data_IF_014372162421
#
_entry.id   IF_014372162421
#
_cell.length_a   1.000
_cell.length_b   1.000
_cell.length_c   1.000
_cell.angle_alpha   90.00
_cell.angle_beta   90.00
_cell.angle_gamma   90.00
#
_symmetry.space_group_name_H-M   'P 1'
#
loop_
_entity.id
_entity.type
_entity.pdbx_description
1 polymer ?
#
# COMPACT_ATOMS: atom_id res chain seq x y z
N UNK A 1 -23.10 -22.08 4.36
CA UNK A 1 -21.32 -22.66 4.12
C UNK A 1 -20.66 -21.93 4.95
N UNK A 2 -19.62 -22.78 4.97
CA UNK A 2 -18.41 -22.49 6.08
C UNK A 2 -17.52 -21.56 5.36
N UNK A 3 -16.92 -20.09 5.66
CA UNK A 3 -15.82 -19.87 4.52
C UNK A 3 -14.74 -19.25 5.66
N UNK A 4 -13.16 -19.43 5.34
CA UNK A 4 -12.34 -19.35 5.87
C UNK A 4 -11.65 -18.41 5.46
N UNK A 5 -11.26 -16.99 5.44
CA UNK A 5 -10.48 -16.14 4.98
C UNK A 5 -9.12 -16.30 5.56
N UNK A 6 -8.09 -16.51 4.91
CA UNK A 6 -6.80 -16.40 5.21
C UNK A 6 -6.02 -15.18 4.52
N UNK A 7 -5.18 -14.70 5.21
CA UNK A 7 -3.91 -13.49 4.73
C UNK A 7 -2.96 -13.88 5.78
N UNK A 8 -2.03 -14.22 5.04
CA UNK A 8 -0.77 -14.80 4.61
C UNK A 8 0.30 -14.23 5.64
N UNK A 9 1.25 -15.03 6.38
CA UNK A 9 2.50 -14.55 6.48
C UNK A 9 3.13 -13.04 6.00
N UNK A 10 3.23 -12.42 6.68
CA UNK A 10 4.23 -11.60 6.24
C UNK A 10 6.02 -11.65 6.56
N UNK A 11 6.49 -12.08 5.58
CA UNK A 11 7.79 -12.00 5.56
C UNK A 11 8.41 -10.68 6.41
N UNK A 12 9.87 -11.13 7.18
CA UNK A 12 10.62 -9.76 7.68
C UNK A 12 11.15 -9.18 6.65
N UNK A 13 11.00 -7.96 6.36
CA UNK A 13 11.20 -6.76 5.58
C UNK A 13 11.08 -5.66 5.79
N UNK A 14 11.55 -4.35 5.39
CA UNK A 14 11.54 -3.08 5.88
C UNK A 14 10.32 -2.24 5.85
N UNK A 15 9.38 -2.89 5.28
CA UNK A 15 8.13 -2.64 5.33
C UNK A 15 7.09 -3.38 6.43
N UNK A 16 7.36 -4.15 6.93
CA UNK A 16 6.49 -5.39 7.61
C UNK A 16 6.49 -4.82 9.17
N UNK A 17 7.27 -3.43 9.31
CA UNK A 17 7.36 -2.85 10.36
C UNK A 17 7.05 -3.91 11.89
N UNK A 18 8.13 -4.97 11.66
CA UNK A 18 7.61 -5.96 12.70
C UNK A 18 8.60 -5.39 14.06
N UNK A 19 9.64 -5.11 14.08
CA UNK A 19 10.37 -4.89 15.25
C UNK A 19 9.58 -3.55 15.86
N UNK A 20 9.00 -2.26 15.19
CA UNK A 20 8.29 -1.47 15.73
C UNK A 20 6.63 -1.51 15.99
N UNK A 21 6.33 -2.61 15.38
CA UNK A 21 4.63 -2.60 16.05
C UNK A 21 4.64 -2.82 17.73
N UNK A 22 5.38 -3.50 18.39
CA UNK A 22 5.99 -4.20 19.42
C UNK A 22 5.58 -2.62 20.25
N UNK A 23 6.15 -1.58 20.01
CA UNK A 23 6.41 -0.63 20.79
C UNK A 23 4.85 0.83 20.44
N UNK A 24 4.14 0.29 19.89
CA UNK A 24 2.93 0.84 19.42
C UNK A 24 1.89 0.02 19.96
N UNK A 25 2.17 -1.18 20.45
CA UNK A 25 1.01 -1.97 20.75
C UNK A 25 -0.07 -2.47 20.46
N UNK A 26 0.70 -2.95 18.43
CA UNK A 26 0.04 -3.19 17.44
C UNK A 26 0.79 -4.71 16.75
N UNK A 27 -0.27 -5.72 16.60
CA UNK A 27 0.10 -7.11 16.17
C UNK A 27 0.56 -6.83 14.62
N UNK A 28 -0.54 -6.23 13.81
CA UNK A 28 -0.07 -6.02 12.39
C UNK A 28 0.12 -4.61 11.81
N UNK A 29 0.60 -4.38 10.87
CA UNK A 29 0.70 -3.12 10.40
C UNK A 29 -0.39 -2.73 9.71
N UNK A 30 -1.02 -3.50 8.74
CA UNK A 30 -1.98 -3.46 7.95
C UNK A 30 -3.41 -4.21 8.22
N UNK A 31 -4.92 -4.19 8.36
CA UNK A 31 -5.88 -5.36 8.07
C UNK A 31 -6.02 -6.08 6.91
N UNK A 32 -6.18 -7.32 6.71
CA UNK A 32 -6.45 -7.63 5.43
C UNK A 32 -7.85 -7.04 4.76
N UNK A 33 -7.83 -5.98 4.62
CA UNK A 33 -8.89 -5.26 3.74
C UNK A 33 -9.55 -5.51 2.62
N UNK A 34 -8.84 -6.33 1.80
CA UNK A 34 -9.52 -6.83 0.82
C UNK A 34 -10.39 -8.11 1.62
N UNK A 35 -9.76 -9.35 2.17
CA UNK A 35 -10.50 -9.90 2.66
C UNK A 35 -11.85 -9.56 3.48
N UNK A 36 -11.67 -8.84 4.21
CA UNK A 36 -13.07 -7.89 5.05
C UNK A 36 -13.98 -7.14 4.14
N UNK A 37 -13.73 -6.55 2.81
CA UNK A 37 -14.64 -6.57 2.01
C UNK A 37 -15.14 -7.60 1.59
N UNK A 38 -14.38 -8.50 1.22
CA UNK A 38 -15.31 -9.95 0.49
C UNK A 38 -16.14 -10.27 1.48
N UNK A 39 -15.68 -10.51 2.49
CA UNK A 39 -16.30 -10.71 4.02
C UNK A 39 -18.01 -10.07 3.78
N UNK A 40 -17.93 -8.83 3.63
CA UNK A 40 -19.16 -8.31 3.82
C UNK A 40 -20.39 -8.36 2.37
N UNK A 41 -19.55 -8.63 1.36
CA UNK A 41 -20.24 -9.08 0.30
C UNK A 41 -20.78 -10.69 0.22
N UNK A 42 -20.56 -11.55 1.12
CA UNK A 42 -20.22 -13.22 1.31
C UNK A 42 -22.32 -13.08 1.67
N UNK A 43 -22.70 -13.78 1.19
CA UNK A 43 -24.28 -14.02 2.00
C UNK A 43 -24.43 -13.81 3.49
N UNK A 44 -25.73 -13.42 3.98
CA UNK A 44 -25.63 -13.10 5.48
C UNK A 44 -25.96 -14.38 6.16
N UNK A 45 -26.54 -15.83 5.41
CA UNK A 45 -26.45 -17.24 6.45
C UNK A 45 -25.05 -17.92 6.61
N UNK A 46 -24.37 -17.35 5.74
CA UNK A 46 -22.81 -18.38 5.19
C UNK A 46 -21.85 -17.63 6.88
N UNK A 47 -21.02 -18.99 7.65
CA UNK A 47 -20.53 -18.44 8.73
C UNK A 47 -18.93 -18.14 7.99
N UNK A 48 -18.14 -17.20 8.27
CA UNK A 48 -17.46 -16.57 8.04
C UNK A 48 -16.16 -16.23 9.44
N UNK A 49 -15.03 -16.78 8.88
CA UNK A 49 -14.17 -16.50 10.04
C UNK A 49 -13.20 -15.94 9.22
N UNK A 50 -11.87 -15.20 9.92
CA UNK A 50 -10.60 -14.91 9.50
C UNK A 50 -9.47 -14.95 10.49
N UNK A 51 -8.74 -15.14 9.72
CA UNK A 51 -7.41 -16.01 10.04
C UNK A 51 -6.26 -15.19 9.13
N UNK A 52 -5.85 -13.71 10.61
CA UNK A 52 -4.63 -13.13 10.14
C UNK A 52 -3.38 -13.88 10.54
N UNK A 53 -2.47 -14.82 9.58
CA UNK A 53 -1.51 -15.41 9.98
C UNK A 53 -0.39 -14.29 10.66
N UNK A 54 -0.17 -13.41 10.86
CA UNK A 54 0.29 -11.58 11.16
C UNK A 54 0.26 -11.79 12.30
N UNK A 55 -1.25 -11.82 13.29
CA UNK A 55 -2.17 -12.25 14.15
C UNK A 55 -1.85 -13.19 15.12
N UNK A 56 -2.38 -14.29 14.61
CA UNK A 56 -2.96 -15.45 14.93
C UNK A 56 -2.57 -16.64 13.88
N UNK A 57 -1.98 -17.90 14.72
CA UNK A 57 -1.61 -18.71 14.08
C UNK A 57 -2.51 -19.63 13.10
N UNK A 58 -2.51 -20.54 11.50
CA UNK A 58 -3.64 -20.97 11.10
C UNK A 58 -3.35 -22.13 11.87
N UNK A 59 -4.56 -23.11 12.48
CA UNK A 59 -4.66 -24.42 12.48
C UNK A 59 -5.01 -25.16 11.92
N UNK A 60 -5.32 -26.26 11.97
CA UNK A 60 -5.67 -27.54 11.16
C UNK A 60 -7.08 -27.49 11.69
N UNK A 61 -7.89 -26.82 13.29
CA UNK A 61 -8.67 -26.72 13.27
C UNK A 61 -10.04 -25.74 12.86
N UNK A 62 -9.05 -25.21 12.05
CA UNK A 62 -9.39 -23.95 11.00
C UNK A 62 -9.95 -24.36 9.45
N UNK A 63 -9.17 -25.50 9.42
CA UNK A 63 -9.05 -25.62 8.10
C UNK A 63 -10.21 -27.14 7.58
N UNK A 64 -10.13 -27.85 8.96
CA UNK A 64 -11.27 -28.96 9.13
C UNK A 64 -12.70 -28.08 9.59
N UNK A 65 -12.79 -27.27 9.72
CA UNK A 65 -13.79 -26.24 9.81
C UNK A 65 -14.61 -25.83 8.45
N UNK A 66 -13.80 -25.75 7.63
CA UNK A 66 -13.99 -24.62 6.26
C UNK A 66 -14.72 -25.90 5.31
N UNK A 67 -15.81 -24.90 4.38
CA UNK A 67 -15.71 -25.64 3.18
C UNK A 67 -14.83 -25.34 2.12
N UNK A 68 -14.54 -23.86 2.18
CA UNK A 68 -13.82 -23.26 1.35
C UNK A 68 -12.55 -22.30 1.99
N UNK A 69 -11.72 -22.58 1.67
CA UNK A 69 -10.54 -21.17 2.11
C UNK A 69 -10.36 -20.30 1.11
N UNK A 70 -10.71 -19.18 1.10
CA UNK A 70 -10.60 -17.79 0.42
C UNK A 70 -8.72 -17.07 0.96
N UNK A 71 -8.16 -17.00 0.13
CA UNK A 71 -6.92 -16.69 0.21
C UNK A 71 -6.37 -15.69 -0.18
N UNK A 72 -5.66 -13.91 -0.12
CA UNK A 72 -5.71 -13.38 -0.36
C UNK A 72 -4.20 -13.01 0.03
N UNK A 73 -3.46 -12.44 -0.93
CA UNK A 73 -2.01 -12.17 -1.20
C UNK A 73 -1.26 -11.28 -2.23
N UNK A 74 -0.28 -10.89 -1.43
CA UNK A 74 0.95 -10.09 -2.35
C UNK A 74 2.11 -10.36 -2.50
N UNK A 75 3.07 -10.45 -3.40
CA UNK A 75 4.62 -11.14 -3.75
C UNK A 75 5.13 -11.77 -2.81
N UNK A 76 5.42 -10.79 -1.74
CA UNK A 76 5.89 -10.79 -0.58
C UNK A 76 4.82 -12.18 0.34
N UNK A 77 4.59 -12.60 0.12
CA UNK A 77 3.44 -13.62 0.57
C UNK A 77 3.40 -15.11 0.18
N UNK A 78 4.33 -15.24 -1.36
CA UNK A 78 4.82 -16.80 -2.19
C UNK A 78 4.55 -17.44 -1.03
N UNK A 79 6.01 -17.70 -0.25
CA UNK A 79 6.14 -18.93 0.57
C UNK A 79 5.06 -19.42 1.56
N UNK A 80 4.45 -18.44 2.17
CA UNK A 80 3.53 -18.78 3.14
C UNK A 80 2.36 -19.15 2.05
N UNK A 81 1.87 -18.38 1.01
CA UNK A 81 0.89 -19.12 -0.27
C UNK A 81 0.92 -20.54 -0.11
N UNK A 82 2.50 -20.57 -0.50
CA UNK A 82 2.57 -22.29 -0.77
C UNK A 82 2.29 -23.33 0.31
N UNK A 83 3.20 -22.60 1.66
CA UNK A 83 1.98 -23.68 3.08
C UNK A 83 1.16 -23.85 2.86
N UNK A 84 0.37 -22.45 2.90
CA UNK A 84 -1.48 -22.67 3.29
C UNK A 84 -2.08 -23.13 2.24
N UNK A 85 -1.54 -23.37 0.85
CA UNK A 85 -2.30 -24.11 -0.57
C UNK A 85 -2.20 -25.70 -0.02
N UNK A 86 -0.50 -25.97 0.18
CA UNK A 86 -0.22 -27.84 0.68
C UNK A 86 -1.34 -27.92 2.02
N UNK A 87 -1.09 -26.96 2.91
CA UNK A 87 -1.99 -27.87 3.89
C UNK A 87 -3.62 -27.97 3.68
N UNK A 88 -3.62 -26.87 2.80
CA UNK A 88 -5.64 -27.47 2.57
C UNK A 88 -5.65 -28.84 1.54
N UNK A 89 -4.51 -28.66 0.28
CA UNK A 89 -4.74 -29.94 -0.04
C UNK A 89 -4.62 -31.18 0.27
N UNK A 90 -3.65 -31.14 1.35
CA UNK A 90 -3.80 -32.29 2.32
C UNK A 90 -4.90 -32.72 3.34
N UNK A 91 -5.99 -31.55 3.38
CA UNK A 91 -7.28 -31.71 4.06
C UNK A 91 -8.32 -32.25 3.15
N UNK A 92 -7.82 -32.01 1.44
CA UNK A 92 -8.70 -31.60 0.43
C UNK A 92 -10.25 -31.00 0.80
N UNK A 93 -9.74 -29.60 1.64
CA UNK A 93 -10.27 -28.55 1.20
C UNK A 93 -9.80 -27.08 0.13
N UNK A 94 -11.07 -26.96 -0.44
CA UNK A 94 -10.66 -26.50 -1.64
C UNK A 94 -10.40 -24.70 -1.21
N UNK A 95 -9.74 -24.15 -2.34
CA UNK A 95 -8.73 -22.81 -2.39
C UNK A 95 -9.09 -22.16 -3.25
N UNK A 96 -10.28 -20.52 -2.65
CA UNK A 96 -10.39 -19.78 -3.99
C UNK A 96 -9.23 -18.36 -3.74
N UNK A 97 -8.41 -18.33 -4.45
CA UNK A 97 -7.24 -17.46 -4.39
C UNK A 97 -7.71 -16.05 -5.08
N UNK A 98 -7.48 -14.51 -4.43
CA UNK A 98 -7.45 -13.20 -4.92
C UNK A 98 -6.73 -12.31 -4.75
N UNK A 99 -6.30 -10.99 -4.94
CA UNK A 99 -5.52 -10.44 -4.97
C UNK A 99 -4.07 -10.26 -5.85
N UNK A 100 -3.35 -9.28 -5.49
CA UNK A 100 -2.10 -8.61 -6.17
C UNK A 100 -1.19 -9.96 -6.51
N UNK A 101 -1.10 -10.74 -5.86
CA UNK A 101 -0.19 -11.67 -6.27
C UNK A 101 -1.08 -12.75 -7.25
N UNK A 102 -2.14 -13.11 -7.29
CA UNK A 102 -2.57 -14.07 -7.94
C UNK A 102 -3.39 -12.99 -9.30
N UNK A 103 -3.50 -12.05 -8.88
CA UNK A 103 -4.13 -11.01 -10.43
C UNK A 103 -2.81 -10.99 -11.44
N UNK A 104 -1.84 -11.56 -11.06
CA UNK A 104 -0.78 -10.60 -11.93
C UNK A 104 0.33 -11.85 -12.08
N UNK A 105 0.43 -13.37 -11.35
CA UNK A 105 0.84 -14.29 -10.86
C UNK A 105 0.34 -15.57 -10.95
N UNK A 106 -1.00 -15.72 -11.46
CA UNK A 106 -1.86 -17.45 -11.01
C UNK A 106 -1.16 -18.06 -11.44
N UNK A 107 -0.44 -18.27 -13.01
CA UNK A 107 -0.26 -19.20 -13.61
C UNK A 107 1.16 -19.75 -12.71
N UNK A 108 1.72 -19.33 -11.74
CA UNK A 108 2.70 -19.82 -10.84
C UNK A 108 2.11 -21.06 -10.13
N UNK A 109 0.75 -20.78 -9.40
CA UNK A 109 0.41 -21.83 -8.34
C UNK A 109 -0.78 -22.77 -8.94
N UNK A 110 -0.49 -23.74 -9.64
CA UNK A 110 -1.31 -24.79 -10.43
C UNK A 110 -2.10 -25.61 -9.38
N UNK A 111 -1.65 -25.70 -8.49
CA UNK A 111 -2.17 -26.37 -7.26
C UNK A 111 -3.86 -25.72 -6.52
N UNK A 112 -3.70 -24.63 -7.10
CA UNK A 112 -5.21 -23.90 -7.07
C UNK A 112 -6.11 -24.00 -7.49
N UNK A 113 -7.55 -24.02 -6.86
CA UNK A 113 -8.75 -24.81 -7.70
C UNK A 113 -9.56 -23.45 -8.41
N UNK A 114 -9.26 -22.44 -8.09
CA UNK A 114 -9.81 -21.54 -8.35
C UNK A 114 -9.31 -19.96 -8.00
N UNK A 115 -9.25 -19.12 -9.45
CA UNK A 115 -8.89 -17.86 -8.53
C UNK A 115 -9.72 -16.79 -8.91
N UNK A 116 -9.92 -15.84 -8.64
CA UNK A 116 -10.38 -14.32 -8.41
C UNK A 116 -9.51 -13.00 -8.97
N UNK A 117 -9.76 -12.58 -10.09
CA UNK A 117 -8.97 -11.85 -10.86
C UNK A 117 -9.99 -10.78 -11.90
N UNK A 118 -8.98 -9.43 -10.60
CA UNK A 118 -9.43 -8.02 -10.71
C UNK A 118 -9.79 -7.28 -9.36
N UNK A 119 -10.04 -6.13 -9.04
CA UNK A 119 -10.42 -5.31 -7.88
C UNK A 119 -11.52 -4.24 -8.12
N UNK A 120 -11.20 -3.36 -8.94
CA UNK A 120 -12.05 -2.07 -9.07
C UNK A 120 -13.18 -1.75 -9.10
N UNK A 121 -14.15 -2.65 -10.26
CA UNK A 121 -15.27 -3.01 -10.95
C UNK A 121 -16.39 -3.32 -10.01
N UNK A 122 -15.76 -4.80 -9.04
CA UNK A 122 -16.71 -4.77 -8.34
C UNK A 122 -16.98 -4.39 -6.75
N UNK A 123 -15.75 -3.46 -6.21
CA UNK A 123 -15.81 -2.65 -5.18
C UNK A 123 -17.16 -1.23 -5.69
N UNK A 124 -16.60 -0.63 -7.17
CA UNK A 124 -17.33 0.03 -7.71
C UNK A 124 -19.36 -0.38 -7.40
N UNK A 125 -19.69 -1.57 -7.54
CA UNK A 125 -20.43 -1.87 -7.44
C UNK A 125 -21.23 -2.09 -5.65
N UNK A 126 -20.36 -2.81 -5.44
CA UNK A 126 -20.72 -2.90 -3.39
C UNK A 126 -20.73 -1.24 -2.94
N UNK A 127 -20.06 -0.16 -3.32
CA UNK A 127 -19.68 1.12 -3.11
C UNK A 127 -21.54 1.88 -3.12
N UNK A 128 -21.77 1.53 -4.93
CA UNK A 128 -22.93 2.03 -5.25
C UNK A 128 -24.51 1.35 -4.51
N UNK A 129 -24.12 -0.28 -3.86
CA UNK A 129 -25.44 -0.69 -3.51
C UNK A 129 -25.68 -0.76 -1.74
N UNK A 130 -24.61 -0.38 -0.82
CA UNK A 130 -24.32 -0.40 0.35
C UNK A 130 -24.10 1.37 0.62
N UNK A 131 -24.18 2.29 -0.19
CA UNK A 131 -23.96 3.83 0.13
C UNK A 131 -22.70 4.24 0.89
N UNK A 132 -21.83 3.24 1.22
CA UNK A 132 -20.44 3.41 1.85
C UNK A 132 -19.97 4.31 1.85
N UNK A 133 -19.38 5.54 2.73
CA UNK A 133 -18.82 6.78 2.24
C UNK A 133 -17.14 6.65 2.55
N UNK A 134 -16.61 5.70 3.39
CA UNK A 134 -15.43 5.69 3.66
C UNK A 134 -14.48 5.73 2.29
N UNK A 135 -13.27 6.25 2.43
CA UNK A 135 -12.37 6.51 1.38
C UNK A 135 -11.16 5.48 1.66
N UNK A 136 -11.09 4.56 0.03
CA UNK A 136 -10.00 4.01 0.20
C UNK A 136 -8.37 4.60 -0.09
N UNK A 137 -7.25 3.98 0.41
CA UNK A 137 -5.95 4.35 0.38
C UNK A 137 -5.46 3.04 -0.28
N UNK A 138 -4.53 3.28 -1.27
CA UNK A 138 -3.66 2.55 -1.74
C UNK A 138 -2.17 2.58 -2.10
N UNK A 139 -1.44 1.88 -2.44
CA UNK A 139 0.55 2.09 -3.03
C UNK A 139 0.15 1.65 -4.88
N UNK A 140 1.10 2.69 -5.52
CA UNK A 140 1.03 2.35 -6.72
C UNK A 140 2.30 2.59 -7.69
N UNK A 141 3.21 2.29 -8.71
CA UNK A 141 3.59 2.81 -9.04
C UNK A 141 3.31 4.29 -10.00
N UNK A 142 4.63 4.80 -10.52
CA UNK A 142 4.33 6.21 -11.27
C UNK A 142 3.47 5.91 -12.17
N UNK A 143 3.75 4.57 -13.21
CA UNK A 143 3.07 4.61 -14.34
C UNK A 143 1.13 4.45 -14.54
N UNK A 144 0.84 4.62 -13.12
CA UNK A 144 -0.79 4.90 -12.95
C UNK A 144 -0.97 5.96 -13.67
N UNK A 145 -0.54 6.95 -13.39
CA UNK A 145 -0.71 8.27 -14.37
C UNK A 145 -0.59 8.01 -15.76
N UNK A 146 -0.45 6.81 -16.28
CA UNK A 146 -0.31 6.87 -18.05
C UNK A 146 -1.75 5.94 -17.91
N UNK A 147 -2.27 5.39 -16.99
CA UNK A 147 -3.79 4.70 -17.22
C UNK A 147 -5.08 5.47 -16.74
N UNK A 148 -5.35 6.38 -17.74
CA UNK A 148 -6.44 7.17 -17.58
C UNK A 148 -8.28 6.14 -17.23
N UNK A 149 -8.27 5.10 -17.81
CA UNK A 149 -8.99 4.88 -17.01
C UNK A 149 -9.04 3.88 -15.64
N UNK A 150 -7.96 3.11 -15.68
CA UNK A 150 -7.47 2.80 -14.24
C UNK A 150 -7.68 3.85 -13.47
N UNK A 151 -7.24 5.09 -13.35
CA UNK A 151 -7.85 6.24 -12.51
C UNK A 151 -9.31 6.28 -12.17
N UNK A 152 -10.02 6.61 -13.54
CA UNK A 152 -11.22 6.87 -12.87
C UNK A 152 -11.58 5.50 -12.66
N UNK A 153 -11.59 4.33 -12.96
CA UNK A 153 -12.38 3.08 -12.04
C UNK A 153 -12.37 2.99 -10.57
N UNK A 154 -10.40 3.45 -10.02
CA UNK A 154 -10.23 3.77 -8.67
C UNK A 154 -11.06 4.58 -8.15
N UNK A 155 -11.22 6.32 -8.79
CA UNK A 155 -12.03 7.03 -8.30
C UNK A 155 -13.28 6.57 -7.88
N UNK A 156 -14.01 6.29 -8.92
CA UNK A 156 -15.26 5.31 -8.57
C UNK A 156 -15.32 4.41 -7.62
N UNK A 157 -14.68 3.81 -7.34
CA UNK A 157 -14.55 2.98 -6.45
C UNK A 157 -14.32 3.11 -5.11
N UNK A 158 -13.96 4.74 -4.67
CA UNK A 158 -13.98 5.54 -3.69
C UNK A 158 -12.46 5.09 -3.36
N UNK A 159 -11.64 5.20 -3.74
CA UNK A 159 -9.76 5.46 -3.66
C UNK A 159 -9.61 7.45 -3.52
N UNK A 160 -9.26 7.57 -2.61
CA UNK A 160 -8.96 8.67 -2.45
C UNK A 160 -7.70 9.46 -2.15
N UNK A 161 -6.86 8.65 -1.82
CA UNK A 161 -5.16 8.83 -1.93
C UNK A 161 -4.69 7.53 -2.60
N UNK A 162 -3.21 7.80 -3.20
CA UNK A 162 -2.73 7.29 -3.56
C UNK A 162 -1.02 7.15 -3.03
N UNK A 163 -0.33 6.37 -2.59
CA UNK A 163 0.96 6.57 -2.18
C UNK A 163 1.95 5.85 -3.92
N UNK A 164 2.57 6.96 -4.31
CA UNK A 164 3.45 6.31 -5.07
C UNK A 164 4.86 6.39 -5.08
N UNK A 165 5.86 5.83 -5.26
CA UNK A 165 6.79 5.44 -5.12
C UNK A 165 7.92 5.94 -6.15
N UNK A 166 8.37 7.56 -5.69
CA UNK A 166 9.33 7.97 -6.98
C UNK A 166 11.04 7.61 -6.89
N UNK A 167 10.99 7.21 -5.63
CA UNK A 167 12.29 6.95 -4.78
C UNK A 167 13.32 8.48 -5.19
N UNK A 168 13.62 8.83 -6.35
CA UNK A 168 14.26 9.91 -6.45
C UNK A 168 14.79 11.03 -7.63
N UNK A 169 14.47 12.12 -7.42
CA UNK A 169 14.36 12.73 -8.86
C UNK A 169 15.45 12.67 -9.89
N UNK A 170 17.06 12.17 -8.71
CA UNK A 170 18.41 12.17 -9.78
C UNK A 170 18.18 10.75 -10.90
N UNK A 171 18.37 11.21 -12.10
CA UNK A 171 18.50 10.19 -13.14
C UNK A 171 19.41 9.35 -13.00
N UNK A 172 20.45 9.84 -12.22
CA UNK A 172 21.24 8.71 -12.15
C UNK A 172 21.82 7.80 -10.99
N UNK A 173 20.89 8.24 -9.74
CA UNK A 173 20.29 7.67 -8.78
C UNK A 173 19.01 6.68 -9.29
N UNK A 174 17.85 7.09 -9.92
CA UNK A 174 17.01 6.02 -10.13
C UNK A 174 17.43 4.86 -11.75
N UNK A 175 18.58 4.94 -12.19
CA UNK A 175 19.18 3.95 -13.05
C UNK A 175 19.51 2.88 -11.69
N UNK A 176 20.40 3.25 -10.76
CA UNK A 176 21.05 2.48 -9.59
C UNK A 176 19.91 1.42 -8.57
N UNK A 177 18.91 2.19 -8.98
CA UNK A 177 17.26 1.35 -8.04
C UNK A 177 16.97 0.85 -9.28
N UNK A 178 17.27 0.49 -10.38
CA UNK A 178 16.42 -0.21 -11.61
C UNK A 178 14.82 0.02 -12.17
N UNK A 179 14.99 1.26 -11.55
CA UNK A 179 13.41 2.02 -11.51
C UNK A 179 13.62 3.04 -13.31
N UNK A 180 13.80 1.98 -14.32
CA UNK A 180 14.22 2.81 -15.20
C UNK A 180 12.68 2.94 -15.63
N UNK A 181 11.57 2.77 -15.78
CA UNK A 181 10.26 3.32 -15.69
C UNK A 181 9.90 4.77 -15.23
N UNK A 182 10.53 4.89 -14.25
CA UNK A 182 10.74 6.74 -13.65
C UNK A 182 11.85 7.59 -14.05
N UNK A 183 12.94 6.87 -14.87
CA UNK A 183 13.63 7.69 -15.48
C UNK A 183 12.92 8.73 -17.23
N UNK A 184 12.58 8.45 -17.49
CA UNK A 184 11.83 9.02 -18.48
C UNK A 184 10.26 9.98 -18.46
N UNK A 185 9.99 10.62 -17.50
CA UNK A 185 8.95 11.32 -17.06
C UNK A 185 8.55 12.30 -15.88
N UNK A 186 8.23 13.39 -16.17
CA UNK A 186 8.23 14.58 -15.27
C UNK A 186 7.07 13.96 -14.43
N UNK A 187 7.75 14.25 -12.86
CA UNK A 187 7.05 13.70 -11.77
C UNK A 187 6.09 14.35 -11.41
N UNK A 188 6.68 16.07 -11.37
CA UNK A 188 5.73 16.58 -11.28
C UNK A 188 4.26 16.69 -12.07
N UNK A 189 4.32 16.66 -13.61
CA UNK A 189 3.30 16.38 -14.64
C UNK A 189 2.80 14.93 -14.32
N UNK A 190 3.45 13.85 -13.70
CA UNK A 190 2.95 12.65 -12.92
C UNK A 190 1.89 12.60 -11.99
N UNK A 191 2.37 13.91 -11.06
CA UNK A 191 1.26 14.17 -9.74
C UNK A 191 0.35 14.79 -10.28
N UNK A 192 0.63 15.64 -11.05
CA UNK A 192 -0.51 16.67 -11.61
C UNK A 192 -1.54 15.87 -11.91
N UNK A 193 -1.31 14.74 -12.78
CA UNK A 193 -2.26 14.08 -13.86
C UNK A 193 -3.26 13.62 -12.73
N UNK A 194 -2.50 12.29 -11.98
CA UNK A 194 -3.58 11.79 -10.75
C UNK A 194 -4.40 12.46 -10.03
N UNK A 195 -4.00 14.10 -9.77
CA UNK A 195 -4.27 15.00 -8.87
C UNK A 195 -5.63 15.38 -9.56
N UNK A 196 -5.26 15.63 -10.97
CA UNK A 196 -7.02 15.83 -11.53
C UNK A 196 -7.79 14.90 -12.06
N UNK A 197 -7.27 13.91 -12.01
CA UNK A 197 -8.29 12.67 -12.01
C UNK A 197 -9.15 12.25 -10.83
N UNK A 198 -8.61 12.52 -9.50
CA UNK A 198 -9.49 12.85 -8.30
C UNK A 198 -8.58 12.33 -7.18
N UNK A 199 -7.55 11.61 -7.53
CA UNK A 199 -6.32 11.24 -6.39
C UNK A 199 -5.08 12.02 -5.37
N UNK A 200 -5.27 12.40 -4.32
CA UNK A 200 -4.35 12.64 -3.62
C UNK A 200 -3.36 12.13 -3.58
N UNK A 201 -2.15 12.76 -4.03
CA UNK A 201 -0.67 12.02 -4.61
C UNK A 201 0.25 11.88 -3.05
N UNK A 202 0.83 10.66 -2.41
CA UNK A 202 1.56 11.01 -1.68
C UNK A 202 2.82 10.16 -2.06
N UNK A 203 3.99 11.46 -2.36
CA UNK A 203 4.94 10.71 -2.74
C UNK A 203 5.78 10.04 -2.04
N UNK A 204 6.63 8.83 -2.27
CA UNK A 204 7.67 8.02 -1.62
C UNK A 204 8.89 8.28 -2.27
N UNK A 205 10.06 9.12 -1.57
CA UNK A 205 11.58 9.53 -1.74
C UNK A 205 12.56 8.51 -0.81
N UNK A 206 13.24 8.05 -1.59
CA UNK A 206 14.76 7.12 -0.74
C UNK A 206 15.67 8.17 -0.96
N UNK A 207 16.40 8.85 0.20
CA UNK A 207 17.88 9.59 0.44
C UNK A 207 18.86 8.51 0.68
N UNK A 208 20.31 8.80 0.33
CA UNK A 208 21.59 8.16 1.37
C UNK A 208 21.97 7.19 -0.09
N UNK A 209 21.66 7.52 -1.36
CA UNK A 209 22.73 6.55 -2.49
C UNK A 209 23.88 7.17 -2.62
N UNK A 210 24.87 6.38 -2.43
CA UNK A 210 26.49 6.62 -2.43
C UNK A 210 26.96 7.47 -3.45
N UNK A 211 26.57 7.81 -5.04
CA UNK A 211 27.00 8.61 -6.18
C UNK A 211 26.55 10.37 -5.46
N UNK A 212 26.15 10.63 -4.54
CA UNK A 212 24.87 12.13 -4.58
C UNK A 212 26.15 12.84 -3.94
N UNK A 213 27.20 12.71 -3.83
CA UNK A 213 28.32 13.95 -3.19
C UNK A 213 28.03 15.35 -3.39
N UNK A 214 27.40 15.65 -4.97
CA UNK A 214 26.89 17.08 -5.24
C UNK A 214 25.82 17.34 -5.19
N UNK A 215 24.76 16.29 -5.02
CA UNK A 215 23.21 16.20 -4.88
C UNK A 215 22.74 16.91 -3.60
N UNK A 216 23.86 17.24 -2.69
CA UNK A 216 22.88 17.74 -1.01
C UNK A 216 22.19 18.97 -1.63
N UNK A 217 23.17 19.61 -2.34
CA UNK A 217 22.53 21.13 -2.34
C UNK A 217 21.20 21.42 -3.47
N UNK A 218 20.90 20.54 -3.90
CA UNK A 218 19.56 20.61 -5.33
C UNK A 218 18.28 19.71 -4.53
N UNK A 219 18.21 19.30 -3.52
CA UNK A 219 17.78 18.03 -2.66
C UNK A 219 16.50 18.41 -2.39
N UNK A 220 15.74 19.26 -3.38
CA UNK A 220 14.54 20.14 -2.75
C UNK A 220 13.75 19.69 -3.37
N UNK A 221 12.60 19.34 -3.09
CA UNK A 221 11.19 19.06 -4.20
C UNK A 221 11.11 20.49 -4.64
N UNK A 222 10.68 21.15 -6.64
CA UNK A 222 10.68 21.68 -6.77
C UNK A 222 9.81 22.55 -5.91
N UNK A 223 9.82 24.13 -6.00
CA UNK A 223 8.81 25.23 -5.16
C UNK A 223 7.42 24.40 -5.13
N UNK A 224 6.98 23.89 -6.60
CA UNK A 224 5.34 23.33 -6.71
C UNK A 224 4.65 22.69 -5.99
N UNK A 225 5.69 21.53 -5.65
CA UNK A 225 5.29 20.11 -5.31
C UNK A 225 5.46 20.34 -3.33
N UNK A 226 6.44 20.93 -2.82
CA UNK A 226 6.25 21.91 -1.17
C UNK A 226 4.92 22.19 -0.94
N UNK A 227 4.44 22.71 -1.58
CA UNK A 227 3.13 23.33 -1.60
C UNK A 227 1.55 22.06 -1.49
N UNK A 228 2.08 21.03 -1.98
CA UNK A 228 1.43 20.04 -2.58
C UNK A 228 1.30 19.23 -1.92
N UNK A 229 2.38 18.78 -1.12
CA UNK A 229 1.66 17.34 0.19
C UNK A 229 1.11 18.08 1.62
N UNK A 230 0.42 17.76 2.08
CA UNK A 230 -0.66 17.77 3.33
C UNK A 230 0.02 17.87 4.48
N UNK A 231 1.49 17.32 4.06
CA UNK A 231 2.65 16.93 5.03
C UNK A 231 3.18 18.57 5.61
N UNK A 232 2.99 19.32 6.12
CA UNK A 232 3.73 20.97 6.27
C UNK A 232 4.42 20.23 7.51
N UNK A 233 5.58 19.40 7.39
CA UNK A 233 6.71 19.42 8.27
C UNK A 233 7.74 20.92 8.67
N UNK A 234 7.13 21.59 9.34
CA UNK A 234 7.45 23.08 9.79
C UNK A 234 8.53 22.64 10.34
N UNK A 235 9.97 22.13 10.01
CA UNK A 235 11.30 22.32 10.57
C UNK A 235 11.55 23.59 10.98
N UNK A 236 11.38 23.58 12.53
CA UNK A 236 12.28 24.79 13.11
C UNK A 236 13.03 24.11 13.93
N UNK A 237 14.08 24.68 13.48
CA UNK A 237 15.87 24.70 13.75
C UNK A 237 16.49 23.38 14.58
N UNK A 238 17.14 22.47 13.66
CA UNK A 238 18.08 21.61 14.78
C UNK A 238 19.54 21.92 14.73
N UNK A 239 19.88 22.16 15.57
CA UNK A 239 21.29 22.74 15.85
C UNK A 239 22.20 23.11 14.50
N UNK A 240 22.61 24.70 14.71
CA UNK A 240 23.94 24.75 13.81
C UNK A 240 24.53 25.86 15.14
N UNK A 241 25.59 26.34 14.99
CA UNK A 241 26.22 26.88 16.35
C UNK A 241 26.52 28.44 15.97
N UNK A 242 26.13 29.17 16.76
CA UNK A 242 26.02 30.95 17.01
C UNK A 242 27.56 31.50 16.02
N UNK A 243 27.01 31.75 14.83
CA UNK A 243 28.42 32.64 14.51
C UNK A 243 27.65 33.48 13.00
N UNK A 244 27.26 35.16 13.40
CA UNK A 244 26.36 35.42 12.30
C UNK A 244 24.68 35.10 12.06
N UNK A 245 25.34 35.99 12.95
CA UNK A 245 23.02 36.90 12.11
C UNK A 245 23.26 38.05 12.32
N UNK A 246 23.37 38.92 11.20
CA UNK A 246 22.35 40.53 11.60
C UNK A 246 21.59 40.54 12.34
N UNK A 247 21.74 41.40 13.24
CA UNK A 247 20.60 41.75 14.47
C UNK A 247 19.30 42.18 13.75
N UNK A 248 18.16 41.67 13.99
CA UNK A 248 16.75 42.11 13.45
C UNK A 248 15.83 42.61 14.89
N UNK A 249 15.72 43.81 14.95
CA UNK A 249 14.68 43.77 16.33
C UNK A 249 13.29 44.07 15.19
N UNK A 250 12.65 43.02 15.98
CA UNK A 250 11.42 42.72 15.84
C UNK A 250 10.25 43.56 16.83
N UNK A 251 8.96 44.14 16.20
CA UNK A 251 8.30 45.22 17.59
C UNK A 251 7.88 44.33 18.80
N UNK A 252 7.56 44.87 19.97
CA UNK A 252 7.14 45.08 21.16
C UNK A 252 5.65 44.88 21.07
N UNK A 253 4.50 43.49 21.04
CA UNK A 253 3.37 43.62 21.40
C UNK A 253 3.22 43.06 23.11
N UNK A 254 2.31 43.90 23.57
CA UNK A 254 1.84 43.68 24.83
C UNK A 254 1.21 42.22 25.29
N UNK A 255 2.02 42.36 26.50
CA UNK A 255 1.20 41.23 27.44
C UNK A 255 -0.47 41.05 27.80
N UNK A 256 -1.49 40.37 27.46
CA UNK A 256 -2.08 39.23 28.56
C UNK A 256 -2.83 37.71 27.83
#
# INVERSE_FOLDING_TARGET
>A
MKILLVSPTTPETFWSFKHVLRFVSKRAAFPPLGLLTVAAMLPADWQVKLVDMNVNPLSDDDLRWADFVLLSAMIVHKASVSEVVNRCRRMGVPVIAGGPLFTTGHAAFPDIDHFVLGEAEELIRWRTQTGAKMGFFTEASANLADDAGLCELMVRAGFKKVFVGFETPSLESLKECRKLQNCSRDLVETVKTLQRAGLEVMGGFIVGFDKGARARSRMYPPRALRNQSGWGLRWKNLGLPRSNRPSYCGPTLPRC
#
